data_IF_523999634178
#
_entry.id   IF_523999634178
#
_cell.length_a   1.000
_cell.length_b   1.000
_cell.length_c   1.000
_cell.angle_alpha   90.00
_cell.angle_beta   90.00
_cell.angle_gamma   90.00
#
_symmetry.space_group_name_H-M   'P 1'
#
loop_
_entity.id
_entity.type
_entity.pdbx_description
1 polymer ?
#
# COMPACT_ATOMS: atom_id res chain seq x y z
N UNK A 1 -27.97 -0.49 -11.56
CA UNK A 1 -27.31 -0.40 -12.85
C UNK A 1 -28.32 -0.09 -14.01
N UNK A 2 -29.63 -0.87 -13.98
CA UNK A 2 -30.49 -0.67 -15.27
C UNK A 2 -31.32 0.76 -15.15
N UNK A 3 -31.35 1.91 -14.37
CA UNK A 3 -31.74 3.12 -14.43
C UNK A 3 -30.65 4.22 -14.78
N UNK A 4 -29.25 3.38 -14.02
CA UNK A 4 -28.18 4.43 -14.44
C UNK A 4 -27.49 4.69 -15.91
N UNK A 5 -27.27 3.41 -16.85
CA UNK A 5 -26.92 3.29 -17.82
C UNK A 5 -27.70 4.24 -18.73
N UNK A 6 -29.11 4.21 -18.93
CA UNK A 6 -29.32 5.42 -19.75
C UNK A 6 -29.07 6.57 -19.78
N UNK A 7 -28.54 6.93 -18.67
CA UNK A 7 -27.78 8.66 -18.36
C UNK A 7 -26.68 8.93 -18.29
N UNK A 8 -25.76 7.83 -18.90
CA UNK A 8 -24.26 7.58 -19.03
C UNK A 8 -24.11 8.81 -20.44
N UNK A 9 -24.12 10.10 -20.19
CA UNK A 9 -23.89 10.88 -21.14
C UNK A 9 -22.09 11.02 -21.54
N UNK A 10 -21.43 11.59 -22.92
CA UNK A 10 -20.05 11.79 -23.12
C UNK A 10 -19.59 12.88 -22.00
N UNK A 11 -20.50 13.74 -21.51
CA UNK A 11 -19.95 15.12 -20.37
C UNK A 11 -19.14 14.51 -19.49
N UNK A 12 -20.19 12.63 -18.85
CA UNK A 12 -19.56 12.67 -17.57
C UNK A 12 -17.84 12.86 -17.60
N UNK A 13 -17.27 11.94 -18.97
CA UNK A 13 -15.64 12.09 -19.41
C UNK A 13 -15.40 13.57 -19.83
N UNK A 14 -15.90 14.70 -19.53
CA UNK A 14 -15.12 15.85 -19.52
C UNK A 14 -14.16 16.10 -18.16
N UNK A 15 -13.03 16.85 -19.01
CA UNK A 15 -12.12 17.41 -18.27
C UNK A 15 -12.45 18.87 -17.41
N UNK A 16 -13.75 19.30 -17.86
CA UNK A 16 -14.00 20.27 -17.00
C UNK A 16 -15.18 19.70 -15.74
N UNK A 17 -14.59 19.99 -14.77
CA UNK A 17 -15.17 19.85 -13.39
C UNK A 17 -16.36 21.46 -13.47
N UNK A 18 -17.42 21.21 -13.37
CA UNK A 18 -18.18 22.28 -12.39
C UNK A 18 -19.23 21.91 -12.28
N UNK A 19 -20.28 22.75 -11.24
CA UNK A 19 -21.65 22.72 -10.70
C UNK A 19 -22.51 22.18 -11.74
N UNK A 20 -22.66 22.28 -12.52
CA UNK A 20 -23.77 22.18 -13.73
C UNK A 20 -23.00 20.66 -14.38
N UNK A 21 -21.48 20.47 -14.30
CA UNK A 21 -21.13 18.80 -15.14
C UNK A 21 -20.01 18.31 -13.77
N UNK A 22 -21.08 17.53 -13.72
CA UNK A 22 -20.11 16.61 -12.23
C UNK A 22 -19.42 15.34 -13.22
N UNK A 23 -18.81 15.92 -13.87
CA UNK A 23 -17.73 14.65 -14.91
C UNK A 23 -16.59 13.98 -13.52
N UNK A 24 -17.27 12.27 -13.91
CA UNK A 24 -15.98 11.55 -13.17
C UNK A 24 -14.91 11.44 -13.60
N UNK A 25 -14.36 11.90 -14.48
CA UNK A 25 -12.73 11.83 -14.83
C UNK A 25 -12.16 12.57 -14.63
N UNK A 26 -11.88 13.75 -13.74
CA UNK A 26 -10.68 14.15 -12.43
C UNK A 26 -11.08 13.15 -11.59
N UNK A 27 -11.92 12.61 -11.11
CA UNK A 27 -11.98 11.66 -9.91
C UNK A 27 -11.36 10.41 -10.34
N UNK A 28 -11.51 10.02 -11.31
CA UNK A 28 -10.79 8.77 -11.80
C UNK A 28 -9.02 9.25 -12.09
N UNK A 29 -8.66 9.97 -12.98
CA UNK A 29 -7.65 10.19 -12.58
C UNK A 29 -6.82 10.94 -11.14
N UNK A 30 -7.33 11.32 -10.57
CA UNK A 30 -7.12 11.69 -9.07
C UNK A 30 -6.60 10.12 -8.46
N UNK A 31 -7.83 9.14 -8.26
CA UNK A 31 -7.85 7.85 -7.67
C UNK A 31 -6.37 7.12 -8.41
N UNK A 32 -6.42 7.14 -9.58
CA UNK A 32 -4.90 6.43 -10.52
C UNK A 32 -3.70 6.98 -9.87
N UNK A 33 -3.73 8.27 -9.91
CA UNK A 33 -2.63 9.29 -9.28
C UNK A 33 -1.81 9.07 -7.81
N UNK A 34 -3.19 8.69 -7.40
CA UNK A 34 -3.28 8.54 -5.72
C UNK A 34 -2.56 7.08 -5.40
N UNK A 35 -3.17 6.78 -5.55
CA UNK A 35 -3.09 5.00 -5.85
C UNK A 35 -1.25 4.87 -5.94
N UNK A 36 -0.72 5.26 -7.39
CA UNK A 36 0.26 5.50 -8.02
C UNK A 36 1.71 5.60 -6.91
N UNK A 37 1.38 7.07 -6.49
CA UNK A 37 1.92 7.89 -5.13
C UNK A 37 2.03 6.75 -3.86
N UNK A 38 0.96 6.40 -4.04
CA UNK A 38 0.70 5.46 -2.37
C UNK A 38 1.95 4.34 -2.76
N UNK A 39 1.69 3.33 -3.60
CA UNK A 39 2.42 2.41 -3.97
C UNK A 39 4.03 2.96 -3.96
N UNK A 40 4.14 3.92 -4.58
CA UNK A 40 5.87 4.27 -5.03
C UNK A 40 6.12 4.26 -3.75
N UNK A 41 5.76 5.16 -2.18
CA UNK A 41 6.04 4.93 -1.14
C UNK A 41 5.94 3.74 -0.08
N UNK A 42 5.22 3.27 -0.34
CA UNK A 42 4.49 2.01 0.42
C UNK A 42 5.63 0.81 -0.31
N UNK A 43 5.01 0.34 -1.49
CA UNK A 43 6.18 -0.78 -1.81
C UNK A 43 7.34 -0.75 -1.72
N UNK A 44 8.49 0.05 -1.75
CA UNK A 44 10.13 -0.79 -1.41
C UNK A 44 10.04 -0.74 0.16
N UNK A 45 9.56 0.04 0.89
CA UNK A 45 9.60 0.59 2.26
C UNK A 45 9.00 -1.46 2.48
N UNK A 46 7.96 -1.48 2.50
CA UNK A 46 7.35 -2.55 2.55
C UNK A 46 8.12 -3.94 2.27
N UNK A 47 8.76 -3.98 1.05
CA UNK A 47 9.90 -5.12 0.52
C UNK A 47 10.34 -4.82 1.10
N UNK A 48 11.59 -4.26 1.06
CA UNK A 48 12.69 -3.89 2.20
C UNK A 48 12.57 -4.22 3.85
N UNK A 49 11.54 -4.12 4.22
CA UNK A 49 11.20 -4.42 5.60
C UNK A 49 11.19 -5.85 5.73
N UNK A 50 10.34 -6.60 4.98
CA UNK A 50 9.70 -7.95 4.87
C UNK A 50 11.02 -8.91 4.77
N UNK A 51 11.82 -8.45 3.67
CA UNK A 51 12.91 -8.99 3.54
C UNK A 51 14.15 -9.06 4.74
N UNK A 52 13.95 -7.47 5.48
CA UNK A 52 14.69 -7.78 6.44
C UNK A 52 14.15 -8.81 7.98
N UNK A 53 12.83 -9.11 7.64
CA UNK A 53 12.43 -9.88 8.83
C UNK A 53 12.42 -10.85 8.34
N UNK A 54 12.64 -10.68 7.17
CA UNK A 54 12.10 -12.90 6.63
C UNK A 54 13.55 -13.03 7.03
N UNK A 55 15.03 -12.96 6.02
CA UNK A 55 16.13 -13.17 6.28
C UNK A 55 17.20 -12.58 6.98
N UNK A 56 17.46 -11.02 7.18
CA UNK A 56 17.96 -11.01 8.13
C UNK A 56 17.96 -10.94 10.14
N UNK A 57 16.63 -10.81 10.51
CA UNK A 57 16.34 -10.79 11.91
C UNK A 57 16.13 -11.87 12.65
N UNK A 58 16.45 -11.95 13.73
CA UNK A 58 16.78 -13.14 14.32
C UNK A 58 15.06 -13.76 15.12
N UNK A 59 14.78 -14.52 14.43
CA UNK A 59 13.08 -14.86 14.74
C UNK A 59 12.78 -15.15 16.75
N UNK A 60 13.74 -15.02 17.20
CA UNK A 60 13.92 -15.07 18.98
C UNK A 60 13.88 -13.63 19.34
N UNK A 61 14.44 -12.73 18.68
CA UNK A 61 14.60 -11.04 18.94
C UNK A 61 13.48 -10.75 19.23
N UNK A 62 12.88 -9.95 20.62
CA UNK A 62 11.95 -9.33 20.66
C UNK A 62 11.22 -8.20 20.59
N UNK A 63 12.45 -7.46 19.33
CA UNK A 63 12.26 -5.86 18.33
C UNK A 63 11.31 -6.87 17.27
N UNK A 64 11.75 -8.17 16.40
CA UNK A 64 10.88 -8.83 15.68
C UNK A 64 9.55 -9.03 15.93
N UNK A 65 9.42 -9.31 17.60
CA UNK A 65 7.69 -10.08 17.67
C UNK A 65 7.21 -8.95 18.04
N UNK A 66 7.58 -7.44 18.24
CA UNK A 66 7.04 -6.59 18.96
C UNK A 66 6.76 -6.31 16.86
N UNK A 67 7.21 -5.91 16.21
CA UNK A 67 6.98 -5.42 14.79
C UNK A 67 5.95 -6.03 14.46
N UNK A 68 5.83 -7.82 14.23
CA UNK A 68 5.22 -8.76 13.69
C UNK A 68 3.65 -7.90 14.79
N UNK A 69 3.71 -8.52 15.75
CA UNK A 69 2.38 -7.96 16.39
C UNK A 69 1.87 -6.85 16.55
N UNK A 70 2.44 -5.33 15.75
CA UNK A 70 2.60 -4.22 15.70
C UNK A 70 1.68 -4.49 14.15
N UNK A 71 2.65 -4.66 12.98
CA UNK A 71 1.91 -5.11 11.78
C UNK A 71 0.28 -6.18 11.68
N UNK A 72 0.13 -7.05 12.88
CA UNK A 72 -1.12 -7.68 12.91
C UNK A 72 -2.53 -6.91 13.58
N UNK A 73 -1.50 -5.98 14.38
CA UNK A 73 -2.76 -5.23 15.40
C UNK A 73 -2.98 -4.30 14.24
N UNK A 74 -2.03 -3.24 13.61
CA UNK A 74 -2.11 -1.96 12.62
C UNK A 74 -3.36 -2.75 11.44
N UNK A 75 -3.55 -4.02 10.89
CA UNK A 75 -4.05 -4.76 9.71
C UNK A 75 -5.22 -4.74 10.48
N UNK A 76 -5.47 -4.98 11.36
CA UNK A 76 -7.06 -4.82 11.87
C UNK A 76 -7.91 -3.94 12.35
N UNK A 77 -7.19 -2.09 12.18
CA UNK A 77 -7.27 -1.05 12.83
C UNK A 77 -8.67 -0.54 11.47
N UNK A 78 -9.84 -0.55 11.66
CA UNK A 78 -10.70 0.20 10.86
C UNK A 78 -10.60 1.40 9.98
N UNK A 79 -10.39 1.27 8.83
CA UNK A 79 -10.00 2.76 8.21
C UNK A 79 -9.86 4.01 8.31
N UNK A 80 -11.13 3.84 8.91
CA UNK A 80 -11.40 5.64 9.42
C UNK A 80 -10.86 5.95 10.54
N UNK A 81 -10.27 5.21 10.98
CA UNK A 81 -9.39 5.54 12.16
C UNK A 81 -8.14 5.99 11.78
N UNK A 82 -7.95 5.26 10.55
CA UNK A 82 -6.38 6.01 9.84
C UNK A 82 -6.84 7.40 9.34
N UNK A 83 -7.87 7.50 8.95
CA UNK A 83 -8.70 8.85 8.83
C UNK A 83 -8.44 10.00 9.39
N UNK A 84 -9.00 9.61 10.86
CA UNK A 84 -8.52 10.43 12.07
C UNK A 84 -7.40 10.55 12.19
N UNK A 85 -6.68 9.63 12.00
CA UNK A 85 -4.73 9.98 12.41
C UNK A 85 -4.29 11.26 11.52
N UNK A 86 -4.69 10.45 9.93
CA UNK A 86 -4.49 11.15 9.31
C UNK A 86 -5.14 12.67 9.30
N UNK A 87 -5.99 13.05 9.52
CA UNK A 87 -6.49 14.34 10.11
C UNK A 87 -6.12 15.44 10.92
N UNK A 88 -5.79 14.62 11.48
CA UNK A 88 -4.94 15.40 13.04
C UNK A 88 -3.57 15.61 13.04
N UNK A 89 -2.90 14.38 12.11
CA UNK A 89 -1.36 14.79 12.42
C UNK A 89 -1.02 15.14 11.41
N UNK A 90 -1.56 15.04 9.79
CA UNK A 90 -1.24 15.77 8.85
C UNK A 90 -2.25 17.33 8.15
N UNK A 91 -3.40 17.31 8.70
CA UNK A 91 -4.22 18.34 7.90
C UNK A 91 -4.23 19.45 9.27
N UNK A 92 -4.12 18.92 10.53
CA UNK A 92 -4.56 19.91 11.79
C UNK A 92 -2.68 19.83 11.87
N UNK A 93 -2.08 19.05 12.14
CA UNK A 93 -0.49 19.30 13.68
C UNK A 93 -0.06 20.13 12.32
N UNK A 94 0.21 19.40 11.24
CA UNK A 94 1.15 19.94 10.19
C UNK A 94 0.61 21.19 9.37
N UNK A 95 -0.42 21.24 9.44
CA UNK A 95 -1.19 22.84 8.79
C UNK A 95 -1.26 22.69 7.32
N UNK A 96 -1.18 20.94 6.61
CA UNK A 96 -1.08 20.94 5.31
C UNK A 96 -2.70 20.98 4.70
N UNK A 97 -3.67 21.43 5.74
CA UNK A 97 -4.64 21.69 4.77
C UNK A 97 -5.33 20.28 3.92
N UNK A 98 -6.30 20.00 3.67
CA UNK A 98 -6.66 18.90 2.94
C UNK A 98 -6.06 18.80 1.46
N UNK A 99 -5.41 17.74 1.40
CA UNK A 99 -4.06 17.24 0.27
C UNK A 99 -3.98 16.20 0.00
N UNK A 100 -3.91 15.87 -1.61
CA UNK A 100 -3.22 14.53 -2.22
C UNK A 100 -1.96 13.92 -0.93
N UNK A 101 -1.35 15.34 -0.67
CA UNK A 101 0.03 14.67 -0.13
C UNK A 101 -0.78 13.70 1.61
N UNK A 102 -1.17 14.29 2.19
CA UNK A 102 -1.77 13.88 3.14
C UNK A 102 -2.54 12.81 3.08
N UNK A 103 -3.28 12.43 2.40
CA UNK A 103 -3.77 11.30 1.53
C UNK A 103 -2.78 10.28 1.15
N UNK A 104 -2.16 10.52 0.27
CA UNK A 104 -0.93 9.51 0.34
C UNK A 104 -0.56 9.47 1.54
N UNK A 105 0.26 9.94 1.80
CA UNK A 105 0.89 9.32 3.15
C UNK A 105 0.44 8.17 4.52
N UNK A 106 -0.89 9.07 4.74
CA UNK A 106 -1.92 8.25 5.49
C UNK A 106 -2.32 6.72 4.84
N UNK A 107 -2.45 6.77 3.48
CA UNK A 107 -2.42 5.28 2.61
C UNK A 107 -1.92 4.66 2.60
N UNK A 108 -0.33 5.24 2.74
CA UNK A 108 1.17 4.17 2.67
C UNK A 108 1.35 3.85 3.90
N UNK A 109 0.37 4.48 5.02
CA UNK A 109 0.87 3.86 6.15
C UNK A 109 -0.40 2.52 6.85
N UNK A 110 -1.43 2.97 6.31
CA UNK A 110 -2.28 2.05 5.63
C UNK A 110 -2.21 0.27 5.56
N UNK A 111 -1.67 0.59 4.15
CA UNK A 111 -1.34 -0.39 3.32
C UNK A 111 0.05 -0.96 3.83
N UNK A 112 0.86 -0.35 4.12
CA UNK A 112 2.60 -0.76 4.26
C UNK A 112 2.06 -2.38 5.52
N UNK A 113 1.51 -2.10 6.37
CA UNK A 113 1.50 -3.75 7.16
C UNK A 113 0.83 -4.94 6.13
N UNK A 114 -0.16 -4.07 4.81
CA UNK A 114 -0.23 -5.61 4.42
C UNK A 114 0.60 -5.96 3.36
N UNK A 115 1.45 -4.95 2.59
CA UNK A 115 2.73 -5.25 1.84
C UNK A 115 3.60 -5.93 2.57
N UNK A 116 4.10 -5.81 3.67
CA UNK A 116 4.97 -6.31 4.85
C UNK A 116 4.63 -7.49 5.00
N UNK A 117 3.41 -7.56 5.59
CA UNK A 117 3.05 -9.40 5.64
C UNK A 117 3.10 -10.57 4.54
N UNK A 118 2.45 -9.93 3.28
CA UNK A 118 2.36 -10.61 2.06
C UNK A 118 3.82 -10.86 1.32
N UNK A 119 4.46 -9.75 1.66
CA UNK A 119 5.80 -9.66 1.17
C UNK A 119 6.88 -11.22 2.41
N UNK A 120 6.76 -11.02 3.70
CA UNK A 120 7.30 -11.93 4.00
C UNK A 120 6.92 -12.93 3.93
N UNK A 121 5.67 -13.37 3.64
CA UNK A 121 5.47 -14.46 3.58
C UNK A 121 6.03 -15.14 2.62
N UNK A 122 5.70 -14.88 1.16
CA UNK A 122 5.88 -14.71 0.15
C UNK A 122 7.79 -15.33 0.15
N UNK A 123 8.42 -14.73 0.89
CA UNK A 123 9.78 -14.88 1.03
C UNK A 123 9.84 -15.81 1.84
N UNK A 124 9.02 -16.44 3.01
CA UNK A 124 9.53 -17.62 3.77
C UNK A 124 8.93 -18.90 3.20
N UNK A 125 7.83 -18.80 2.18
CA UNK A 125 7.37 -19.86 1.39
C UNK A 125 8.29 -20.59 0.58
N UNK A 126 9.42 -19.15 -0.20
CA UNK A 126 10.26 -20.11 -0.86
C UNK A 126 11.38 -21.22 -0.01
N UNK A 127 11.46 -22.67 -0.84
CA UNK A 127 11.79 -24.26 -0.64
C UNK A 127 13.44 -23.31 0.10
N UNK A 128 13.81 -24.21 1.25
CA UNK A 128 15.39 -23.69 1.95
C UNK A 128 16.27 -24.40 0.96
N UNK A 129 15.61 -25.56 0.64
CA UNK A 129 16.77 -25.69 -0.65
C UNK A 129 17.51 -24.46 -1.96
N UNK A 130 16.65 -24.33 -1.76
CA UNK A 130 17.37 -23.12 -2.91
C UNK A 130 18.53 -22.06 -2.30
N UNK A 131 18.08 -22.21 -1.21
CA UNK A 131 19.25 -21.33 0.05
C UNK A 131 21.00 -22.19 -0.04
N UNK A 132 20.55 -23.48 0.41
CA UNK A 132 21.20 -23.96 0.89
C UNK A 132 22.01 -24.62 -0.50
N UNK A 133 21.50 -25.01 -1.62
CA UNK A 133 22.58 -24.86 -3.21
C UNK A 133 22.96 -23.76 -3.55
N UNK A 134 22.69 -22.34 -3.28
CA UNK A 134 23.43 -21.05 -3.44
C UNK A 134 24.45 -20.85 -2.32
N UNK A 135 24.04 -21.44 -1.46
CA UNK A 135 25.74 -21.34 0.25
C UNK A 135 26.69 -22.62 -0.61
N UNK A 136 25.96 -23.70 -0.98
CA UNK A 136 27.12 -24.58 -1.22
C UNK A 136 27.97 -24.19 -2.34
N UNK A 137 27.27 -23.39 -3.38
CA UNK A 137 28.16 -22.93 -4.27
C UNK A 137 28.99 -22.00 -3.97
N UNK A 138 28.84 -21.57 -2.27
CA UNK A 138 29.76 -20.03 -2.15
C UNK A 138 29.65 -18.80 -2.02
N UNK A 139 28.52 -18.80 -2.54
CA UNK A 139 27.55 -17.65 -2.77
C UNK A 139 26.98 -17.00 -1.41
N UNK A 140 27.45 -15.84 -0.76
CA UNK A 140 27.18 -15.09 0.10
C UNK A 140 25.31 -14.46 0.34
N UNK A 141 24.97 -14.77 1.57
CA UNK A 141 23.86 -14.46 1.79
C UNK A 141 23.21 -13.29 0.90
N UNK A 142 23.52 -12.15 0.59
CA UNK A 142 23.35 -10.69 0.25
C UNK A 142 23.22 -11.42 -1.33
N UNK A 143 23.81 -12.47 -2.47
CA UNK A 143 23.83 -12.81 -3.42
C UNK A 143 22.58 -13.69 -3.53
N UNK A 144 22.53 -14.41 -2.46
CA UNK A 144 21.71 -15.41 -2.52
C UNK A 144 20.22 -14.83 -2.44
N UNK A 145 20.01 -14.12 -1.21
CA UNK A 145 18.63 -13.49 -0.95
C UNK A 145 18.54 -12.68 -2.46
N UNK A 146 18.90 -11.35 -3.06
CA UNK A 146 18.52 -10.57 -4.08
C UNK A 146 19.02 -11.66 -5.06
N UNK A 147 19.24 -12.24 -5.81
CA UNK A 147 19.76 -13.16 -6.61
C UNK A 147 18.87 -14.41 -7.12
N UNK A 148 18.23 -14.93 -5.99
CA UNK A 148 17.70 -16.60 -5.68
C UNK A 148 15.70 -16.60 -5.33
N UNK A 149 16.37 -15.95 -3.79
CA UNK A 149 14.87 -15.93 -2.27
C UNK A 149 14.09 -14.86 -3.70
N UNK A 150 14.27 -13.76 -3.28
CA UNK A 150 13.88 -12.78 -3.90
C UNK A 150 12.76 -12.65 -5.61
N UNK A 151 13.50 -13.08 -6.80
CA UNK A 151 13.17 -13.18 -7.91
C UNK A 151 12.31 -14.41 -7.72
N UNK A 152 12.29 -15.78 -6.84
CA UNK A 152 11.45 -17.35 -7.02
C UNK A 152 10.20 -16.55 -5.70
N UNK A 153 10.12 -15.71 -5.13
CA UNK A 153 9.31 -14.74 -3.94
C UNK A 153 8.25 -14.09 -4.93
N UNK A 154 8.67 -13.17 -6.03
CA UNK A 154 8.03 -12.58 -7.01
C UNK A 154 6.41 -12.38 -7.41
N UNK A 155 5.82 -13.83 -7.86
CA UNK A 155 4.85 -13.62 -7.70
C UNK A 155 4.09 -13.85 -6.28
N UNK A 156 4.08 -13.85 -5.68
CA UNK A 156 3.36 -13.97 -3.61
C UNK A 156 3.68 -12.62 -3.60
N UNK A 157 4.85 -11.92 -4.05
CA UNK A 157 4.82 -10.27 -3.31
C UNK A 157 4.29 -9.31 -4.58
N UNK A 158 3.98 -9.36 -6.10
CA UNK A 158 2.85 -8.95 -6.73
C UNK A 158 1.59 -9.31 -5.85
N UNK A 159 0.96 -10.40 -6.04
CA UNK A 159 0.14 -10.86 -5.55
C UNK A 159 -0.65 -9.71 -4.25
N UNK A 160 0.38 -9.80 -3.28
CA UNK A 160 0.24 -8.61 -2.10
C UNK A 160 0.11 -7.04 -2.71
N UNK A 161 0.65 -6.74 -3.49
CA UNK A 161 0.94 -5.55 -4.10
C UNK A 161 -0.65 -5.51 -5.08
N UNK A 162 -1.20 -6.50 -5.83
CA UNK A 162 -2.22 -6.17 -6.44
C UNK A 162 -3.39 -6.04 -5.42
N UNK A 163 -3.62 -6.77 -4.00
CA UNK A 163 -4.24 -6.75 -2.55
C UNK A 163 -3.99 -5.34 -2.39
N UNK A 164 -2.85 -4.64 -2.06
CA UNK A 164 -3.13 -3.07 -1.84
C UNK A 164 -3.55 -2.25 -2.43
N UNK A 165 -3.31 -2.54 -3.96
CA UNK A 165 -4.13 -1.75 -5.17
C UNK A 165 -5.30 -1.93 -4.81
N UNK A 166 -6.29 -3.15 -4.84
CA UNK A 166 -7.38 -2.87 -4.41
C UNK A 166 -8.17 -2.14 -3.64
N UNK A 167 -7.26 -2.35 -2.28
CA UNK A 167 -7.30 -1.81 -1.21
C UNK A 167 -7.58 -0.55 -1.14
N UNK A 168 -6.36 0.60 -1.50
CA UNK A 168 -6.44 1.58 -1.76
C UNK A 168 -7.65 2.49 -2.92
N UNK A 169 -7.56 1.65 -3.95
CA UNK A 169 -9.14 2.28 -4.95
C UNK A 169 -10.06 1.88 -4.42
N UNK A 170 -10.55 1.12 -3.34
CA UNK A 170 -11.67 0.90 -2.64
C UNK A 170 -11.58 1.87 -1.23
N UNK A 171 -10.96 2.52 -1.00
CA UNK A 171 -10.88 3.63 -0.06
C UNK A 171 -11.24 4.67 0.14
N UNK A 172 -12.61 5.28 0.71
CA UNK A 172 -12.83 6.58 0.89
C UNK A 172 -12.83 6.74 2.07
N UNK A 173 -13.46 6.41 3.48
CA UNK A 173 -13.44 7.01 4.48
C UNK A 173 -12.28 7.54 5.06
N UNK A 174 -11.09 6.99 4.68
CA UNK A 174 -9.71 7.75 4.95
C UNK A 174 -9.17 8.77 4.37
N UNK A 175 -9.93 8.89 2.71
CA UNK A 175 -9.23 9.51 2.10
C UNK A 175 -10.75 11.03 2.63
N UNK A 176 -11.47 11.03 2.89
CA UNK A 176 -12.79 11.79 3.32
C UNK A 176 -12.14 12.94 3.94
N UNK A 177 -11.41 12.38 5.23
CA UNK A 177 -11.14 12.94 6.09
C UNK A 177 -9.42 13.97 5.91
N UNK A 178 -8.96 13.41 4.86
CA UNK A 178 -7.46 14.05 4.63
C UNK A 178 -7.27 14.74 3.25
N UNK A 179 -7.73 14.12 2.51
CA UNK A 179 -7.69 14.82 0.81
C UNK A 179 -9.04 15.25 0.53
N UNK A 180 -10.01 15.21 1.68
CA UNK A 180 -11.46 16.04 1.02
C UNK A 180 -12.36 15.98 0.31
N UNK A 181 -13.44 15.98 -0.24
CA UNK A 181 -14.46 15.37 -0.95
C UNK A 181 -14.84 16.36 -2.10
N UNK A 182 -13.98 17.18 -2.57
CA UNK A 182 -14.44 18.67 -3.20
C UNK A 182 -12.51 18.80 -3.79
N UNK A 183 -12.95 18.57 -5.71
CA UNK A 183 -11.95 19.03 -6.30
C UNK A 183 -12.02 20.44 -6.01
N UNK A 184 -10.47 21.16 -5.89
CA UNK A 184 -10.40 22.38 -5.71
C UNK A 184 -10.11 22.95 -7.62
#
# INVERSE_FOLDING_TARGET
LIKGVPNLSADLFSLKYSSANQSMLPSIINTVYLTALTLLLAVPVGIFSAIYLAEYARKSSFFVKIINVANETLSGIPSIVYGLFGFLAFVISKKWGYSLSAGVITLAIMVLPLIIRTSQEAILGVDNSFREASYGLGAGKLRTVFKIVLPSAMPGILSGIILAIGRIVGETAALIYTAGTVPE
#
